data_IF_426220412742
#
_entry.id   IF_426220412742
#
_cell.length_a   1.000
_cell.length_b   1.000
_cell.length_c   1.000
_cell.angle_alpha   90.00
_cell.angle_beta   90.00
_cell.angle_gamma   90.00
#
_symmetry.space_group_name_H-M   'P 1'
#
loop_
_entity.id
_entity.type
_entity.pdbx_description
1 polymer ?
#
# COMPACT_ATOMS: atom_id res chain seq x y z
N UNK A 1 34.16 -60.42 -28.30
CA UNK A 1 33.08 -59.61 -28.82
C UNK A 1 32.38 -59.11 -27.40
N UNK A 2 32.71 -57.77 -27.32
CA UNK A 2 32.53 -56.75 -25.84
C UNK A 2 31.35 -55.88 -26.88
N UNK A 3 30.07 -56.07 -26.43
CA UNK A 3 28.91 -55.18 -26.26
C UNK A 3 28.96 -54.01 -25.53
N UNK A 4 29.38 -52.68 -25.92
CA UNK A 4 29.71 -51.65 -24.83
C UNK A 4 28.02 -51.01 -25.03
N UNK A 5 27.07 -51.82 -24.06
CA UNK A 5 25.44 -50.53 -23.58
C UNK A 5 26.16 -49.27 -22.47
N UNK A 6 26.40 -48.23 -23.79
CA UNK A 6 26.28 -47.13 -23.18
C UNK A 6 24.94 -46.78 -22.41
N UNK A 7 25.02 -46.36 -21.03
CA UNK A 7 24.28 -45.89 -20.70
C UNK A 7 23.94 -44.32 -20.42
N UNK A 8 22.86 -44.22 -21.27
CA UNK A 8 22.50 -42.55 -21.61
C UNK A 8 21.76 -42.09 -20.33
N UNK A 9 22.84 -40.99 -19.15
CA UNK A 9 22.01 -40.74 -17.78
C UNK A 9 21.45 -39.56 -18.13
N UNK A 10 20.15 -39.08 -18.82
CA UNK A 10 19.09 -37.93 -18.97
C UNK A 10 19.46 -37.15 -17.10
N UNK A 11 20.33 -35.83 -17.65
CA UNK A 11 20.36 -35.15 -16.24
C UNK A 11 18.97 -34.13 -16.49
N UNK A 12 17.95 -34.40 -16.08
CA UNK A 12 16.96 -33.54 -16.30
C UNK A 12 16.97 -31.98 -15.19
N UNK A 13 17.24 -31.01 -15.84
CA UNK A 13 17.27 -29.42 -15.70
C UNK A 13 16.13 -29.53 -14.86
N UNK A 14 15.47 -29.23 -14.17
CA UNK A 14 14.42 -29.12 -13.17
C UNK A 14 14.83 -27.10 -12.88
N UNK A 15 13.80 -26.14 -14.07
CA UNK A 15 13.99 -25.03 -14.25
C UNK A 15 13.11 -24.42 -13.25
N UNK A 16 13.19 -24.28 -12.24
CA UNK A 16 12.46 -23.58 -10.99
C UNK A 16 12.32 -22.03 -11.52
N UNK A 17 11.08 -22.10 -12.12
CA UNK A 17 10.42 -20.32 -12.93
C UNK A 17 10.32 -19.89 -11.40
N UNK A 18 11.23 -19.10 -10.47
CA UNK A 18 10.61 -17.98 -9.73
C UNK A 18 9.64 -17.41 -10.35
N UNK A 19 8.23 -17.58 -9.62
CA UNK A 19 7.61 -16.32 -10.34
C UNK A 19 7.97 -15.62 -9.30
N UNK A 20 8.21 -14.49 -9.84
CA UNK A 20 7.62 -13.01 -9.96
C UNK A 20 6.70 -12.60 -9.97
N UNK A 21 6.33 -12.83 -8.15
CA UNK A 21 4.76 -12.25 -7.53
C UNK A 21 5.09 -10.54 -7.51
N UNK A 22 4.62 -9.86 -8.10
CA UNK A 22 4.46 -8.40 -7.92
C UNK A 22 4.21 -8.21 -6.47
N UNK A 23 5.13 -7.85 -5.15
CA UNK A 23 4.89 -7.82 -4.01
C UNK A 23 3.92 -6.32 -4.13
N UNK A 24 2.42 -6.69 -3.40
CA UNK A 24 1.66 -5.54 -3.41
C UNK A 24 2.28 -4.62 -2.40
N UNK A 25 2.49 -3.44 -2.50
CA UNK A 25 3.16 -2.67 -1.56
C UNK A 25 1.93 -1.62 -1.11
N UNK A 26 0.90 -2.22 -1.06
CA UNK A 26 0.05 -1.51 -0.62
C UNK A 26 -0.22 -1.38 1.13
N UNK A 27 -0.73 -0.54 1.62
CA UNK A 27 -0.68 -0.61 2.79
C UNK A 27 -1.70 -1.64 3.28
N UNK A 28 -2.70 -2.08 2.85
CA UNK A 28 -3.28 -3.60 2.90
C UNK A 28 -3.10 -4.46 2.14
N UNK A 29 -3.74 -5.38 2.30
CA UNK A 29 -3.28 -6.99 1.77
C UNK A 29 -4.02 -6.95 0.14
N UNK A 30 -3.46 -7.18 -0.64
CA UNK A 30 -3.42 -7.23 -2.21
C UNK A 30 -4.61 -8.35 -2.44
N UNK A 31 -4.22 -9.29 -2.04
CA UNK A 31 -5.13 -10.70 -2.10
C UNK A 31 -6.12 -10.78 -1.49
N UNK A 32 -6.48 -9.18 -0.59
CA UNK A 32 -8.07 -9.92 -0.09
C UNK A 32 -8.87 -8.36 -0.40
N UNK A 33 -7.99 -7.64 -1.69
CA UNK A 33 -8.81 -6.39 -1.83
C UNK A 33 -10.25 -7.07 -2.69
N UNK A 34 -11.25 -6.40 -2.27
CA UNK A 34 -12.76 -6.15 -2.17
C UNK A 34 -13.44 -5.29 -3.26
N UNK A 35 -13.03 -4.54 -2.69
CA UNK A 35 -14.01 -3.27 -3.30
C UNK A 35 -13.01 -2.52 -4.67
N UNK A 36 -13.89 -1.89 -5.19
CA UNK A 36 -13.14 -1.30 -6.70
C UNK A 36 -11.64 -0.32 -6.28
N UNK A 37 -11.98 0.28 -5.23
CA UNK A 37 -11.27 1.70 -5.28
C UNK A 37 -9.75 0.56 -4.64
N UNK A 38 -10.11 -0.58 -3.85
CA UNK A 38 -8.92 -1.22 -3.17
C UNK A 38 -7.98 -1.84 -4.49
N UNK A 39 -8.63 -2.58 -4.98
CA UNK A 39 -8.21 -3.12 -6.85
C UNK A 39 -7.57 -2.55 -7.61
N UNK A 40 -8.29 -1.11 -7.73
CA UNK A 40 -7.58 0.06 -8.53
C UNK A 40 -6.19 0.41 -8.24
N UNK A 41 -5.88 0.93 -6.60
CA UNK A 41 -5.33 1.16 -5.67
C UNK A 41 -3.91 0.00 -5.85
N UNK A 42 -4.18 -1.03 -5.91
CA UNK A 42 -3.27 -2.82 -6.06
C UNK A 42 -2.65 -2.77 -7.59
N UNK A 43 -3.94 -2.40 -8.25
CA UNK A 43 -2.97 -2.22 -10.11
C UNK A 43 -2.47 -1.20 -10.20
N UNK A 44 -2.54 0.24 -9.57
CA UNK A 44 -1.78 1.05 -10.37
C UNK A 44 -0.52 1.70 -9.19
N UNK A 45 0.43 1.61 -10.08
CA UNK A 45 1.44 1.68 -8.97
C UNK A 45 1.58 3.09 -8.47
N UNK A 46 1.01 4.45 -9.15
CA UNK A 46 1.52 6.00 -8.52
C UNK A 46 0.07 5.64 -7.32
N UNK A 47 -0.69 5.21 -7.63
CA UNK A 47 -2.00 5.07 -6.38
C UNK A 47 -1.30 4.23 -5.15
N UNK A 48 -0.67 3.42 -5.49
CA UNK A 48 -0.13 1.97 -4.41
C UNK A 48 0.94 2.87 -3.40
N UNK A 49 1.68 3.78 -4.40
CA UNK A 49 2.60 4.73 -3.67
C UNK A 49 1.87 5.54 -2.83
N UNK A 50 1.35 6.28 -3.17
CA UNK A 50 0.45 7.59 -2.56
C UNK A 50 -0.22 7.12 -1.17
N UNK A 51 -0.83 5.67 -1.08
CA UNK A 51 -1.47 4.37 -0.17
C UNK A 51 -0.36 4.07 0.76
N UNK A 52 0.72 4.25 0.58
CA UNK A 52 1.58 3.69 1.21
C UNK A 52 2.08 4.94 2.21
N UNK A 53 2.52 5.96 1.45
CA UNK A 53 2.65 7.17 1.76
C UNK A 53 1.28 7.79 3.14
N UNK A 54 -0.22 7.96 2.44
CA UNK A 54 -0.52 8.05 3.62
C UNK A 54 -0.61 7.03 4.30
N UNK A 55 -0.39 5.59 5.10
CA UNK A 55 -0.48 5.42 5.71
C UNK A 55 0.65 5.40 6.92
N UNK A 56 1.60 5.74 6.15
CA UNK A 56 2.85 5.82 6.87
C UNK A 56 2.64 7.23 7.99
N UNK A 57 2.26 8.51 6.70
CA UNK A 57 2.18 9.34 7.52
C UNK A 57 0.78 9.30 8.94
N UNK A 58 -0.45 8.64 8.27
CA UNK A 58 -1.39 8.56 9.73
C UNK A 58 -0.68 7.86 10.84
N UNK A 59 -0.01 6.76 10.37
CA UNK A 59 0.41 5.47 11.79
C UNK A 59 1.30 6.00 12.49
N UNK A 60 2.36 7.09 11.90
CA UNK A 60 3.36 7.91 12.78
C UNK A 60 3.07 9.35 13.07
N UNK A 61 1.90 10.24 13.10
CA UNK A 61 1.10 11.14 13.39
C UNK A 61 0.23 10.72 14.73
N UNK A 62 -0.32 9.43 14.67
CA UNK A 62 -1.23 9.44 15.63
C UNK A 62 -0.91 9.21 16.70
N UNK A 63 0.09 8.31 17.37
CA UNK A 63 0.56 8.33 18.63
C UNK A 63 1.17 9.64 19.32
N UNK A 64 1.42 10.73 18.33
CA UNK A 64 1.78 11.89 18.83
C UNK A 64 1.01 13.17 19.12
N UNK A 65 -0.42 12.91 18.75
CA UNK A 65 -1.77 13.82 19.37
C UNK A 65 -2.24 13.41 20.75
N UNK A 66 -2.20 14.08 21.62
CA UNK A 66 -3.35 14.24 22.84
C UNK A 66 -5.14 13.39 21.98
N UNK A 67 -5.56 12.70 23.56
CA UNK A 67 -6.71 12.25 23.11
C UNK A 67 -8.09 12.98 22.56
N UNK A 68 -8.02 13.92 22.51
CA UNK A 68 -9.03 14.78 21.81
C UNK A 68 -8.34 14.89 20.13
N UNK A 69 -7.38 15.45 19.65
CA UNK A 69 -7.05 15.80 18.33
C UNK A 69 -6.86 13.76 17.93
N UNK A 70 -5.97 12.86 18.45
CA UNK A 70 -6.40 11.49 18.20
C UNK A 70 -8.24 10.69 17.57
N UNK A 71 -8.66 11.14 18.65
CA UNK A 71 -10.22 10.62 18.07
C UNK A 71 -10.60 11.57 16.98
N UNK A 72 -10.68 12.58 16.95
CA UNK A 72 -10.75 13.33 15.53
C UNK A 72 -10.04 13.00 14.04
N UNK A 73 -8.47 12.91 14.43
CA UNK A 73 -7.94 12.40 13.61
C UNK A 73 -8.54 11.00 13.07
N UNK A 74 -8.57 10.14 13.36
CA UNK A 74 -9.47 8.74 13.31
C UNK A 74 -11.06 8.86 12.90
N UNK A 75 -11.81 9.60 13.14
CA UNK A 75 -13.00 9.94 12.33
C UNK A 75 -12.89 10.86 10.71
N UNK A 76 -11.61 11.84 10.92
CA UNK A 76 -11.54 12.30 9.47
C UNK A 76 -10.96 11.33 8.85
N UNK A 77 -10.17 9.81 9.62
CA UNK A 77 -9.76 8.72 8.38
C UNK A 77 -10.61 7.97 8.18
N UNK A 78 -11.68 7.56 8.95
CA UNK A 78 -12.83 6.98 8.22
C UNK A 78 -13.61 7.61 7.66
N UNK A 79 -13.97 8.86 7.86
CA UNK A 79 -14.58 9.56 6.65
C UNK A 79 -13.72 9.74 5.06
N UNK A 80 -12.91 9.76 5.04
CA UNK A 80 -11.94 9.88 3.96
C UNK A 80 -11.83 8.50 3.59
N UNK A 81 -11.64 7.26 4.17
CA UNK A 81 -11.86 5.87 3.68
C UNK A 81 -13.23 5.85 2.66
N UNK A 82 -14.43 6.26 3.33
CA UNK A 82 -15.68 6.55 2.75
C UNK A 82 -15.90 7.31 1.68
N UNK A 83 -15.15 8.58 1.10
CA UNK A 83 -14.73 8.97 0.05
C UNK A 83 -13.66 8.31 -0.91
N UNK A 84 -12.97 7.49 -0.52
CA UNK A 84 -12.17 6.35 -1.30
C UNK A 84 -12.24 5.46 -1.72
N UNK A 85 -13.78 4.42 -1.19
CA UNK A 85 -14.48 4.28 -1.79
C UNK A 85 -15.74 4.44 -2.76
N UNK A 86 -16.03 5.39 -2.46
CA UNK A 86 -16.89 6.04 -3.06
C UNK A 86 -16.25 6.56 -5.03
N UNK A 87 -14.91 6.79 -5.06
CA UNK A 87 -14.52 6.99 -6.07
C UNK A 87 -14.46 5.78 -7.23
N UNK A 88 -14.96 4.63 -6.56
CA UNK A 88 -14.60 3.43 -7.25
C UNK A 88 -13.00 3.36 -7.91
N UNK A 89 -13.09 3.06 -9.17
CA UNK A 89 -12.11 2.59 -9.92
C UNK A 89 -11.57 4.06 -10.71
N UNK A 90 -12.10 5.30 -10.31
CA UNK A 90 -11.79 6.52 -11.25
C UNK A 90 -10.15 6.46 -10.31
N UNK A 91 -9.21 6.69 -11.09
CA UNK A 91 -8.33 6.99 -10.91
C UNK A 91 -7.59 8.42 -10.50
N UNK A 92 -8.37 9.39 -11.18
CA UNK A 92 -8.33 10.29 -10.93
C UNK A 92 -8.74 11.13 -9.62
N UNK A 93 -9.83 10.52 -9.66
CA UNK A 93 -11.13 10.57 -8.13
C UNK A 93 -9.67 10.00 -6.84
N UNK A 94 -9.20 9.22 -7.00
CA UNK A 94 -8.54 8.13 -6.06
C UNK A 94 -7.10 9.03 -5.33
N UNK A 95 -6.31 9.65 -7.22
CA UNK A 95 -5.15 10.68 -6.68
C UNK A 95 -5.47 11.80 -5.73
N UNK A 96 -6.57 12.03 -6.17
CA UNK A 96 -6.81 13.62 -5.61
C UNK A 96 -7.08 13.22 -3.87
N UNK A 97 -7.51 11.61 -3.83
CA UNK A 97 -8.44 11.82 -2.37
C UNK A 97 -7.47 11.40 -1.60
N UNK A 98 -6.03 10.71 -2.08
CA UNK A 98 -4.26 10.55 -1.48
C UNK A 98 -4.00 11.62 -0.98
N UNK A 99 -3.75 12.31 -2.47
CA UNK A 99 -3.23 13.79 -2.26
C UNK A 99 -3.77 14.88 -0.89
N UNK A 100 -4.94 14.64 -1.16
CA UNK A 100 -5.70 15.63 -0.23
C UNK A 100 -5.31 15.01 1.06
N UNK A 101 -5.37 14.13 1.53
CA UNK A 101 -5.62 13.22 2.72
C UNK A 101 -3.57 13.41 2.86
N UNK A 102 -2.63 13.34 2.45
CA UNK A 102 -1.74 13.29 2.32
C UNK A 102 -1.00 14.79 3.16
N UNK A 103 -1.55 15.52 2.59
CA UNK A 103 -1.39 17.48 2.59
C UNK A 103 -1.90 17.49 4.15
N UNK A 104 -3.23 17.14 4.30
CA UNK A 104 -3.80 17.03 6.03
C UNK A 104 -2.42 16.59 6.51
N UNK A 105 -2.76 15.19 6.61
CA UNK A 105 -1.50 14.21 7.33
C UNK A 105 -0.20 14.97 7.75
N UNK A 106 0.18 15.95 6.70
CA UNK A 106 1.93 16.70 6.96
C UNK A 106 1.39 17.83 7.43
N UNK A 107 0.28 18.54 7.12
CA UNK A 107 0.21 19.85 8.10
C UNK A 107 -0.20 19.41 9.94
N UNK A 108 -0.43 18.46 9.58
CA UNK A 108 -0.51 18.01 11.27
C UNK A 108 1.05 18.03 12.12
N UNK A 109 2.04 17.12 11.40
CA UNK A 109 3.45 17.30 11.86
C UNK A 109 3.82 18.88 11.70
N UNK A 110 3.52 19.53 10.71
CA UNK A 110 4.03 21.31 11.02
C UNK A 110 3.04 22.00 12.15
N UNK A 111 1.99 21.56 12.51
CA UNK A 111 1.54 22.11 13.53
C UNK A 111 2.39 21.37 15.13
N UNK A 112 2.67 20.39 15.09
CA UNK A 112 3.62 19.44 16.16
C UNK A 112 4.72 20.35 16.11
N UNK A 113 5.40 20.42 15.09
CA UNK A 113 6.54 21.10 15.36
C UNK A 113 6.95 22.41 15.79
N UNK A 114 5.67 23.52 15.03
CA UNK A 114 5.49 24.99 15.75
C UNK A 114 5.24 24.96 17.23
N UNK A 115 4.71 23.96 17.83
CA UNK A 115 4.63 24.04 19.33
C UNK A 115 5.90 23.82 19.89
N UNK A 116 7.04 23.80 19.72
CA UNK A 116 8.69 24.05 19.97
C UNK A 116 8.97 22.18 20.46
N UNK A 117 10.67 22.56 20.34
CA UNK A 117 11.24 20.53 20.87
C UNK A 117 10.24 20.43 21.78
N UNK A 118 10.15 18.98 22.33
CA UNK A 118 9.99 18.34 22.95
C UNK A 118 10.71 17.86 24.05
#
# INVERSE_FOLDING_TARGET
MIRNALRHTGLVALLMTAGWQPAGAASFDCSKAETADEKAVCADRQLNDEDVEMAVLYTQLKPLLGMGARGAMEDEQAAWLKRRTACGADRACLSKAYQERVQQLRGGFEALAKRGPF
#
